data_IF_766059871510
#
_entry.id   IF_766059871510
#
_cell.length_a   1.000
_cell.length_b   1.000
_cell.length_c   1.000
_cell.angle_alpha   90.00
_cell.angle_beta   90.00
_cell.angle_gamma   90.00
#
_symmetry.space_group_name_H-M   'P 1'
#
loop_
_entity.id
_entity.type
_entity.pdbx_description
1 polymer ?
#
# COMPACT_ATOMS: atom_id res chain seq x y z
N UNK A 1 -91.45 0.86 -9.54
CA UNK A 1 -90.68 0.23 -8.26
C UNK A 1 -89.64 -0.08 -8.74
N UNK A 2 -88.42 0.88 -9.26
CA UNK A 2 -87.25 0.95 -9.76
C UNK A 2 -86.45 2.33 -9.13
N UNK A 3 -85.96 1.77 -7.98
CA UNK A 3 -85.36 2.24 -6.82
C UNK A 3 -84.51 1.98 -5.64
N UNK A 4 -83.96 1.11 -5.58
CA UNK A 4 -84.03 0.18 -4.22
C UNK A 4 -82.67 -1.30 -4.47
N UNK A 5 -81.79 -0.75 -5.87
CA UNK A 5 -80.97 -1.94 -6.63
C UNK A 5 -79.27 -1.79 -7.00
N UNK A 6 -78.98 -0.55 -6.48
CA UNK A 6 -77.89 0.23 -7.20
C UNK A 6 -77.11 0.61 -5.67
N UNK A 7 -77.49 0.58 -4.76
CA UNK A 7 -76.57 0.78 -3.54
C UNK A 7 -75.82 -0.03 -3.07
N UNK A 8 -76.09 -1.64 -3.11
CA UNK A 8 -75.22 -2.43 -2.22
C UNK A 8 -74.46 -2.99 -3.15
N UNK A 9 -74.31 -3.15 -4.21
CA UNK A 9 -73.45 -3.73 -5.38
C UNK A 9 -72.31 -2.78 -5.01
N UNK A 10 -71.94 -1.37 -4.98
CA UNK A 10 -71.17 -0.45 -5.06
C UNK A 10 -69.95 -0.33 -3.92
N UNK A 11 -70.51 -0.87 -2.75
CA UNK A 11 -70.04 -1.14 -1.51
C UNK A 11 -69.04 -2.05 -0.65
N UNK A 12 -69.55 -2.91 -2.04
CA UNK A 12 -68.60 -4.42 -1.56
C UNK A 12 -67.48 -4.63 -2.46
N UNK A 13 -67.67 -3.71 -3.46
CA UNK A 13 -66.50 -3.90 -4.92
C UNK A 13 -65.49 -2.24 -4.10
N UNK A 14 -65.70 -1.55 -3.21
CA UNK A 14 -64.63 -0.96 -2.70
C UNK A 14 -63.89 -1.01 -1.45
N UNK A 15 -64.93 -2.18 -1.42
CA UNK A 15 -63.69 -2.85 0.36
C UNK A 15 -63.05 -3.93 -0.05
N UNK A 16 -63.44 -4.70 -1.39
CA UNK A 16 -62.25 -5.71 -2.11
C UNK A 16 -61.07 -4.85 -2.52
N UNK A 17 -61.22 -3.70 -3.28
CA UNK A 17 -60.25 -3.14 -3.73
C UNK A 17 -59.71 -2.21 -2.79
N UNK A 18 -60.00 -2.24 -1.89
CA UNK A 18 -58.66 -1.45 -0.72
C UNK A 18 -58.55 -2.52 0.29
N UNK A 19 -58.51 -3.96 0.02
CA UNK A 19 -58.10 -4.94 0.65
C UNK A 19 -56.96 -5.87 0.02
N UNK A 20 -56.77 -5.41 -1.67
CA UNK A 20 -55.69 -6.07 -2.29
C UNK A 20 -54.65 -5.16 -3.11
N UNK A 21 -54.67 -3.89 -2.16
CA UNK A 21 -53.53 -2.59 -2.49
C UNK A 21 -52.08 -3.18 -1.23
N UNK A 22 -52.82 -3.55 -0.25
CA UNK A 22 -51.55 -4.13 0.94
C UNK A 22 -50.83 -5.40 0.75
N UNK A 23 -50.95 -6.00 -0.33
CA UNK A 23 -50.14 -7.05 -0.99
C UNK A 23 -48.93 -6.39 -1.53
N UNK A 24 -48.42 -5.12 -1.72
CA UNK A 24 -46.93 -4.98 -2.26
C UNK A 24 -46.10 -6.47 -1.55
N UNK A 25 -45.71 -7.32 -2.86
CA UNK A 25 -44.88 -8.28 -2.19
C UNK A 25 -43.62 -7.73 -2.10
N UNK A 26 -43.15 -7.24 -1.14
CA UNK A 26 -41.54 -7.13 -0.64
C UNK A 26 -41.72 -8.51 -0.60
N UNK A 27 -40.98 -8.73 -1.58
CA UNK A 27 -39.63 -10.11 -2.05
C UNK A 27 -38.94 -9.60 -0.78
N UNK A 28 -38.48 -10.02 0.30
CA UNK A 28 -37.75 -9.51 1.32
C UNK A 28 -36.24 -10.16 0.65
N UNK A 29 -35.90 -9.14 0.05
CA UNK A 29 -35.01 -8.98 -0.45
C UNK A 29 -33.48 -9.56 0.70
N UNK A 30 -33.12 -10.97 0.64
CA UNK A 30 -32.48 -11.08 2.00
C UNK A 30 -31.05 -10.46 1.77
N UNK A 31 -30.94 -9.33 3.08
CA UNK A 31 -29.92 -8.72 3.41
C UNK A 31 -28.20 -9.36 3.46
N UNK A 32 -27.57 -9.06 2.49
CA UNK A 32 -26.25 -9.84 2.36
C UNK A 32 -25.35 -8.85 3.32
N UNK A 33 -24.66 -9.30 3.68
CA UNK A 33 -23.26 -8.65 4.56
C UNK A 33 -22.17 -7.85 3.71
N UNK A 34 -22.49 -7.10 3.31
CA UNK A 34 -21.40 -6.15 1.85
C UNK A 34 -21.29 -4.70 2.90
N UNK A 35 -19.85 -4.15 2.09
CA UNK A 35 -19.65 -3.11 2.40
C UNK A 35 -20.66 -1.61 1.74
N UNK A 36 -21.83 -2.32 0.77
CA UNK A 36 -22.82 -1.10 0.31
C UNK A 36 -23.65 -0.99 1.96
N UNK A 37 -23.86 -1.85 2.68
CA UNK A 37 -24.47 -1.40 3.93
C UNK A 37 -24.33 -0.54 5.14
N UNK A 38 -22.95 -0.24 4.75
CA UNK A 38 -22.15 1.22 5.23
C UNK A 38 -22.79 2.71 4.99
N UNK A 39 -23.76 2.32 3.45
CA UNK A 39 -24.32 3.99 2.31
C UNK A 39 -25.26 3.75 2.68
N UNK A 40 -26.08 3.21 4.21
CA UNK A 40 -27.39 3.48 4.54
C UNK A 40 -27.42 4.59 5.46
N UNK A 41 -28.00 5.31 5.97
CA UNK A 41 -28.45 6.89 6.55
C UNK A 41 -28.34 6.05 8.03
N UNK A 42 -28.63 7.15 8.68
CA UNK A 42 -28.45 6.91 9.72
C UNK A 42 -29.87 5.99 10.97
N UNK A 43 -31.02 7.01 9.98
CA UNK A 43 -32.32 6.08 10.47
C UNK A 43 -32.09 4.41 10.34
N UNK A 44 -31.53 3.82 9.46
CA UNK A 44 -31.53 2.45 8.97
C UNK A 44 -30.76 2.09 10.30
N UNK A 45 -29.68 2.64 10.64
CA UNK A 45 -28.36 2.04 11.60
C UNK A 45 -29.21 2.61 12.65
N UNK A 46 -30.66 2.95 13.18
CA UNK A 46 -31.31 3.05 14.28
C UNK A 46 -32.50 2.10 14.35
N UNK A 47 -32.59 1.46 13.35
CA UNK A 47 -33.29 -0.02 12.91
C UNK A 47 -33.51 -1.06 13.44
N UNK A 48 -34.87 -1.74 13.88
CA UNK A 48 -34.34 -3.35 13.99
C UNK A 48 -33.52 -4.35 13.07
N UNK A 49 -33.73 -3.89 12.10
CA UNK A 49 -32.90 -4.58 10.84
C UNK A 49 -31.49 -4.57 10.94
N UNK A 50 -31.22 -2.96 11.15
CA UNK A 50 -29.52 -3.28 11.70
C UNK A 50 -28.82 -3.48 12.76
N UNK A 51 -29.86 -3.68 13.75
CA UNK A 51 -29.37 -4.27 15.20
C UNK A 51 -29.49 -5.83 14.85
N UNK A 52 -30.29 -6.92 14.22
CA UNK A 52 -30.18 -7.78 14.01
C UNK A 52 -28.76 -7.63 13.19
N UNK A 53 -28.39 -7.34 11.83
CA UNK A 53 -27.41 -7.69 10.95
C UNK A 53 -26.22 -7.37 12.79
N UNK A 54 -26.00 -6.69 13.05
CA UNK A 54 -25.09 -6.33 14.20
C UNK A 54 -24.70 -6.91 15.05
N UNK A 55 -25.96 -7.74 15.63
CA UNK A 55 -26.20 -8.91 16.59
C UNK A 55 -25.34 -10.27 15.68
N UNK A 56 -25.80 -10.24 14.43
CA UNK A 56 -25.20 -11.54 13.92
C UNK A 56 -23.93 -11.22 14.12
N UNK A 57 -23.14 -9.78 13.35
CA UNK A 57 -21.59 -9.70 13.09
C UNK A 57 -20.67 -10.00 13.87
N UNK A 58 -21.69 -9.63 15.49
CA UNK A 58 -20.58 -9.92 16.52
C UNK A 58 -20.05 -11.74 17.16
N UNK A 59 -21.19 -12.14 16.42
CA UNK A 59 -21.14 -13.57 16.69
C UNK A 59 -20.19 -14.26 16.09
N UNK A 60 -19.57 -13.47 15.15
CA UNK A 60 -18.43 -14.44 14.13
C UNK A 60 -17.16 -13.81 14.93
N UNK A 61 -17.03 -12.68 15.44
CA UNK A 61 -15.62 -12.12 15.67
C UNK A 61 -14.87 -13.34 17.04
N UNK A 62 -13.57 -13.35 16.08
CA UNK A 62 -12.73 -14.17 17.04
C UNK A 62 -12.62 -13.92 18.26
N UNK A 63 -11.69 -14.70 19.11
CA UNK A 63 -11.65 -14.73 20.65
C UNK A 63 -9.98 -13.24 20.40
N UNK A 64 -9.24 -13.23 19.39
CA UNK A 64 -8.71 -12.74 18.71
C UNK A 64 -8.77 -11.19 18.30
N UNK A 65 -9.86 -10.76 17.75
CA UNK A 65 -10.64 -9.82 17.80
C UNK A 65 -11.15 -9.23 15.85
N UNK A 66 -10.63 -10.80 15.20
CA UNK A 66 -10.46 -10.04 13.61
C UNK A 66 -11.78 -11.13 13.42
N UNK A 67 -12.55 -10.98 12.40
CA UNK A 67 -13.48 -11.42 11.44
C UNK A 67 -13.31 -12.73 9.83
N UNK A 68 -14.01 -13.62 9.69
CA UNK A 68 -13.73 -14.16 9.02
C UNK A 68 -13.82 -13.61 7.42
N UNK A 69 -13.21 -13.70 6.42
CA UNK A 69 -13.45 -13.59 4.94
C UNK A 69 -14.55 -14.42 4.22
N UNK A 70 -15.29 -14.23 3.19
CA UNK A 70 -15.91 -14.64 2.41
C UNK A 70 -17.14 -15.38 3.15
N UNK A 71 -17.44 -14.89 4.23
CA UNK A 71 -18.86 -15.14 5.19
C UNK A 71 -19.83 -14.35 5.44
N UNK A 72 -21.02 -14.70 5.01
CA UNK A 72 -22.24 -13.29 5.45
C UNK A 72 -22.28 -13.33 6.52
N UNK A 73 -22.07 -11.96 7.23
CA UNK A 73 -21.95 -12.36 8.57
C UNK A 73 -23.42 -11.22 8.62
N UNK A 74 -24.54 -11.32 7.69
CA UNK A 74 -25.94 -10.64 8.37
C UNK A 74 -27.02 -11.90 8.76
N UNK A 75 -26.34 -12.94 9.02
CA UNK A 75 -26.98 -14.42 9.07
C UNK A 75 -26.23 -14.77 10.35
N UNK A 76 -26.82 -14.99 11.24
CA UNK A 76 -26.50 -16.03 12.41
C UNK A 76 -25.43 -16.97 12.05
N UNK A 77 -24.28 -17.60 12.71
CA UNK A 77 -24.06 -18.89 12.80
C UNK A 77 -25.52 -20.00 12.91
N UNK A 78 -24.83 -21.04 12.13
CA UNK A 78 -26.56 -21.97 12.93
C UNK A 78 -25.55 -23.01 13.71
N UNK A 79 -24.18 -23.15 13.58
CA UNK A 79 -23.49 -23.88 14.88
C UNK A 79 -22.47 -23.16 14.99
N UNK A 80 -21.59 -23.77 16.13
CA UNK A 80 -20.45 -22.96 16.50
C UNK A 80 -19.37 -23.43 15.25
N UNK A 81 -19.35 -24.49 14.57
CA UNK A 81 -18.69 -25.02 13.01
C UNK A 81 -18.52 -23.80 12.55
N UNK A 82 -19.73 -23.35 11.94
CA UNK A 82 -19.55 -22.04 10.81
C UNK A 82 -18.85 -21.07 10.96
N UNK A 83 -18.42 -20.89 12.36
CA UNK A 83 -17.44 -19.41 13.17
C UNK A 83 -15.98 -19.92 12.42
N UNK A 84 -15.25 -19.78 11.28
CA UNK A 84 -14.19 -20.65 11.14
C UNK A 84 -12.87 -20.08 12.11
N UNK A 85 -12.60 -21.41 12.56
CA UNK A 85 -11.24 -21.50 13.60
C UNK A 85 -9.80 -20.97 13.37
N UNK A 86 -9.49 -20.45 14.19
CA UNK A 86 -7.81 -19.86 13.96
C UNK A 86 -6.93 -20.95 13.12
N UNK A 87 -6.69 -20.40 12.05
CA UNK A 87 -5.90 -21.37 10.99
C UNK A 87 -6.67 -21.64 10.10
N UNK A 88 -7.90 -21.69 9.84
CA UNK A 88 -8.42 -21.78 8.58
C UNK A 88 -8.42 -20.84 7.50
N UNK A 89 -8.49 -21.54 6.54
CA UNK A 89 -8.11 -20.33 5.13
C UNK A 89 -9.25 -19.15 5.15
N UNK A 90 -10.77 -19.33 6.23
CA UNK A 90 -11.40 -18.11 6.04
C UNK A 90 -11.07 -16.82 7.55
N UNK A 91 -10.62 -17.96 8.55
CA UNK A 91 -10.71 -16.79 9.99
C UNK A 91 -9.86 -15.53 9.89
N UNK A 92 -10.02 -15.03 10.57
CA UNK A 92 -9.19 -13.90 11.00
C UNK A 92 -8.63 -13.46 9.95
N UNK A 93 -8.78 -12.55 8.80
CA UNK A 93 -8.29 -12.12 7.85
C UNK A 93 -8.10 -10.53 7.48
N UNK A 94 -7.51 -10.15 6.55
CA UNK A 94 -7.46 -8.75 6.27
C UNK A 94 -7.66 -8.66 4.92
N UNK A 95 -8.03 -9.99 3.85
CA UNK A 95 -8.10 -9.86 2.51
C UNK A 95 -9.59 -9.94 2.17
N UNK A 96 -10.45 -9.57 1.31
CA UNK A 96 -11.85 -9.41 1.22
C UNK A 96 -12.68 -8.59 1.95
N UNK A 97 -12.22 -7.76 2.70
CA UNK A 97 -13.02 -6.85 3.08
C UNK A 97 -13.06 -7.12 4.68
N UNK A 98 -12.57 -8.55 4.79
CA UNK A 98 -12.47 -8.93 6.57
C UNK A 98 -11.83 -7.95 7.08
N UNK A 99 -12.63 -8.27 8.59
CA UNK A 99 -12.07 -7.50 9.86
C UNK A 99 -12.93 -6.25 9.69
N UNK A 100 -12.02 -4.86 8.58
CA UNK A 100 -12.14 -3.89 8.50
C UNK A 100 -13.80 -3.03 8.35
N UNK A 101 -14.41 -4.03 7.23
CA UNK A 101 -16.07 -3.20 7.34
C UNK A 101 -16.48 -3.59 8.52
N UNK A 102 -16.68 -5.12 8.60
CA UNK A 102 -17.45 -5.26 10.09
C UNK A 102 -16.96 -4.02 10.98
N UNK A 103 -15.88 -3.94 11.14
CA UNK A 103 -15.51 -3.00 12.26
C UNK A 103 -16.29 -1.36 11.73
N UNK A 104 -16.09 -1.01 10.60
CA UNK A 104 -16.91 -0.06 10.09
C UNK A 104 -18.13 0.01 10.44
N UNK A 105 -18.94 -0.56 10.32
CA UNK A 105 -20.14 -1.16 10.86
C UNK A 105 -20.35 -1.32 11.82
N UNK A 106 -19.90 -2.11 12.86
CA UNK A 106 -19.71 -2.05 14.50
C UNK A 106 -20.01 -0.57 15.19
N UNK A 107 -18.55 0.36 14.60
CA UNK A 107 -18.57 1.67 14.52
C UNK A 107 -19.65 2.17 14.60
N UNK A 108 -20.75 2.08 13.70
CA UNK A 108 -21.06 3.44 13.22
C UNK A 108 -22.91 3.04 13.90
N UNK A 109 -22.99 1.27 14.24
CA UNK A 109 -23.96 0.95 15.10
C UNK A 109 -23.81 1.35 16.60
N UNK A 110 -22.36 1.43 17.18
CA UNK A 110 -22.39 1.58 18.54
C UNK A 110 -22.39 3.23 18.47
N UNK A 111 -22.30 4.29 17.97
CA UNK A 111 -22.04 5.76 17.44
C UNK A 111 -23.99 5.97 17.33
N UNK A 112 -24.31 5.32 16.64
CA UNK A 112 -26.37 5.69 16.60
C UNK A 112 -26.94 5.39 17.60
N UNK A 113 -26.58 3.64 18.28
CA UNK A 113 -27.69 3.21 19.20
C UNK A 113 -26.72 3.33 20.42
N UNK A 114 -25.31 3.89 20.90
CA UNK A 114 -25.14 3.56 22.39
C UNK A 114 -24.94 2.27 22.87
N UNK A 115 -24.86 1.48 21.78
CA UNK A 115 -24.76 -0.02 22.72
C UNK A 115 -23.27 -0.44 22.88
N UNK A 116 -23.40 -0.82 24.03
CA UNK A 116 -22.30 -1.10 24.57
C UNK A 116 -21.18 -2.65 23.98
N UNK A 117 -21.80 -3.43 23.61
CA UNK A 117 -21.90 -4.77 22.67
C UNK A 117 -20.93 -4.48 21.50
N UNK A 118 -21.58 -3.66 20.71
CA UNK A 118 -21.34 -3.39 19.32
C UNK A 118 -19.60 -2.49 19.70
N UNK A 119 -19.77 -1.19 20.68
CA UNK A 119 -18.58 -0.48 21.14
C UNK A 119 -17.28 -1.50 21.69
N UNK A 120 -17.95 -2.38 22.18
CA UNK A 120 -16.71 -3.47 23.32
C UNK A 120 -16.23 -4.46 22.14
N UNK A 121 -16.97 -4.99 21.15
CA UNK A 121 -16.46 -5.88 19.87
C UNK A 121 -15.96 -4.75 18.95
N UNK A 122 -16.29 -3.54 18.68
CA UNK A 122 -15.21 -2.52 17.73
C UNK A 122 -14.05 -2.64 18.59
N UNK A 123 -13.82 -2.21 19.79
CA UNK A 123 -12.28 -1.62 20.62
C UNK A 123 -11.54 -2.91 20.29
N UNK A 124 -11.96 -4.47 20.76
CA UNK A 124 -11.98 -5.45 20.09
C UNK A 124 -11.07 -5.60 18.82
N UNK A 125 -11.66 -4.98 17.94
CA UNK A 125 -10.77 -4.98 16.76
C UNK A 125 -9.76 -3.86 16.36
N UNK A 126 -9.89 -3.21 17.28
CA UNK A 126 -8.95 -1.86 17.67
C UNK A 126 -7.53 -2.66 17.51
N UNK A 127 -8.17 -3.35 18.80
CA UNK A 127 -6.64 -3.81 19.47
C UNK A 127 -5.91 -5.05 18.62
N UNK A 128 -6.56 -5.92 17.67
CA UNK A 128 -6.78 -6.89 16.98
C UNK A 128 -5.73 -6.46 15.96
N UNK A 129 -6.23 -5.06 15.22
CA UNK A 129 -5.13 -4.12 13.90
C UNK A 129 -3.70 -3.78 14.82
N UNK A 130 -3.75 -3.46 15.85
CA UNK A 130 -2.50 -2.92 16.46
C UNK A 130 -1.72 -4.47 17.02
N UNK A 131 -2.19 -5.31 17.28
CA UNK A 131 -1.87 -6.64 17.49
C UNK A 131 -0.89 -6.89 16.32
N UNK A 132 -1.71 -6.76 15.34
CA UNK A 132 -1.11 -7.48 13.50
C UNK A 132 -0.29 -6.56 13.12
N UNK A 133 0.22 -5.56 13.50
CA UNK A 133 1.26 -4.93 12.61
C UNK A 133 2.82 -5.39 12.91
N UNK A 134 3.61 -5.41 12.19
CA UNK A 134 5.06 -5.48 12.44
C UNK A 134 5.62 -4.61 12.88
N UNK A 135 6.79 -4.83 14.05
CA UNK A 135 7.37 -3.87 14.15
C UNK A 135 7.80 -2.71 13.16
N UNK A 136 8.33 -3.70 12.07
CA UNK A 136 8.87 -2.13 10.81
C UNK A 136 7.37 -1.45 10.47
N UNK A 137 6.38 -2.01 10.62
CA UNK A 137 5.06 -1.08 9.89
C UNK A 137 4.40 -2.45 9.11
N UNK A 138 3.53 -2.32 8.24
CA UNK A 138 2.93 -2.97 7.92
C UNK A 138 1.81 -4.24 8.42
N UNK A 139 1.17 -5.15 7.75
CA UNK A 139 -0.05 -5.65 8.34
C UNK A 139 0.10 -7.44 7.40
N UNK A 140 0.23 -8.23 7.84
CA UNK A 140 -0.29 -9.18 7.00
C UNK A 140 -1.36 -9.44 6.91
N UNK A 141 -1.62 -10.93 5.44
CA UNK A 141 -3.20 -11.21 5.46
C UNK A 141 -3.99 -11.72 5.94
N UNK A 142 -3.44 -12.32 7.29
CA UNK A 142 -4.09 -13.32 8.25
C UNK A 142 -3.08 -12.73 9.80
N UNK A 143 -3.84 -12.92 10.68
CA UNK A 143 -3.51 -12.70 11.62
C UNK A 143 -4.08 -13.79 12.85
N UNK A 144 -3.34 -14.77 13.98
CA UNK A 144 -2.08 -14.81 13.98
C UNK A 144 -1.49 -15.60 12.75
N UNK A 145 -0.40 -14.96 12.60
CA UNK A 145 0.67 -15.39 11.74
C UNK A 145 0.53 -16.83 11.15
N UNK A 146 0.67 -17.05 9.42
CA UNK A 146 0.17 -18.05 9.02
C UNK A 146 1.62 -18.38 7.76
N UNK A 147 1.79 -19.73 7.52
CA UNK A 147 3.49 -20.27 7.09
C UNK A 147 2.85 -19.55 5.82
N UNK A 148 3.88 -19.18 4.86
CA UNK A 148 3.81 -18.75 3.60
C UNK A 148 3.28 -17.34 3.73
N UNK A 149 3.13 -16.87 2.03
CA UNK A 149 2.51 -15.66 1.55
C UNK A 149 1.70 -15.20 2.63
N UNK A 150 0.65 -15.90 2.79
CA UNK A 150 -0.11 -14.74 4.11
C UNK A 150 0.47 -14.31 4.94
N UNK A 151 2.08 -14.30 5.50
CA UNK A 151 2.41 -13.53 6.90
C UNK A 151 3.30 -12.12 5.51
N UNK A 152 3.60 -11.94 5.01
CA UNK A 152 3.76 -10.81 4.02
C UNK A 152 3.22 -9.63 4.12
N UNK A 153 4.04 -8.26 3.78
CA UNK A 153 3.15 -7.10 3.89
C UNK A 153 2.23 -6.83 2.95
N UNK A 154 1.02 -6.97 3.03
CA UNK A 154 -0.12 -7.22 2.07
C UNK A 154 -0.68 -5.75 1.58
N UNK A 155 -0.26 -5.43 0.77
CA UNK A 155 -1.08 -4.69 -0.07
C UNK A 155 -2.45 -5.09 -0.84
N UNK A 156 -2.40 -6.42 -1.34
CA UNK A 156 -3.33 -6.88 -2.04
C UNK A 156 -4.57 -6.37 -1.78
N UNK A 157 -5.21 -6.81 -2.81
CA UNK A 157 -6.86 -6.69 -2.49
C UNK A 157 -7.43 -5.01 -1.52
N UNK A 158 -6.31 -4.40 -1.29
CA UNK A 158 -6.64 -3.30 -0.29
C UNK A 158 -6.20 -3.83 0.97
N UNK A 159 -6.07 -4.47 1.71
CA UNK A 159 -5.84 -5.27 3.22
C UNK A 159 -5.09 -4.12 3.52
N UNK A 160 -3.43 -3.75 3.20
CA UNK A 160 -3.12 -2.62 4.70
C UNK A 160 -3.79 -1.61 4.40
N UNK A 161 -4.30 -0.96 2.95
CA UNK A 161 -4.76 -0.05 3.15
C UNK A 161 -6.07 0.31 3.82
N UNK A 162 -6.65 -0.31 3.61
CA UNK A 162 -8.19 0.02 4.57
C UNK A 162 -8.33 -0.35 6.03
N UNK A 163 -6.76 -1.27 6.58
CA UNK A 163 -6.47 -0.94 8.03
C UNK A 163 -6.10 0.68 8.20
N UNK A 164 -5.20 1.16 7.55
CA UNK A 164 -4.51 1.71 7.63
C UNK A 164 -5.84 3.68 7.73
N UNK A 165 -6.98 3.23 6.88
CA UNK A 165 -7.78 4.31 6.47
C UNK A 165 -8.53 4.43 7.95
N UNK A 166 -9.12 2.88 8.42
CA UNK A 166 -9.92 2.85 9.79
C UNK A 166 -8.80 3.00 10.78
N UNK A 167 -7.73 2.78 11.21
CA UNK A 167 -6.76 3.20 12.20
C UNK A 167 -6.55 5.15 12.09
N UNK A 168 -6.36 5.49 11.20
CA UNK A 168 -6.62 7.08 11.10
C UNK A 168 -7.72 7.83 11.31
N UNK A 169 -9.04 7.10 11.19
CA UNK A 169 -10.59 7.59 11.34
C UNK A 169 -10.54 7.42 12.70
N UNK A 170 -9.94 6.09 13.39
CA UNK A 170 -10.13 5.75 14.85
C UNK A 170 -9.03 7.29 15.52
N UNK A 171 -7.90 7.46 15.22
CA UNK A 171 -7.08 8.21 15.89
C UNK A 171 -7.35 9.62 15.39
N UNK A 172 -8.15 10.10 14.86
CA UNK A 172 -8.76 11.51 14.18
C UNK A 172 -10.13 11.26 15.71
N UNK A 173 -10.54 10.48 15.64
CA UNK A 173 -11.69 10.56 16.77
C UNK A 173 -13.16 10.96 16.33
N UNK A 174 -12.78 11.50 14.97
CA UNK A 174 -14.13 11.98 14.64
C UNK A 174 -15.56 10.93 14.48
N UNK A 175 -16.43 11.45 14.55
CA UNK A 175 -18.04 10.23 14.18
C UNK A 175 -17.57 9.14 13.32
N UNK A 176 -18.13 7.98 13.72
CA UNK A 176 -18.62 7.47 14.47
C UNK A 176 -17.79 6.79 15.54
N UNK A 177 -16.21 7.28 15.20
CA UNK A 177 -15.44 6.67 16.38
C UNK A 177 -14.79 7.54 17.77
N UNK A 178 -15.45 8.67 18.13
CA UNK A 178 -15.49 9.44 19.26
C UNK A 178 -15.47 8.55 20.92
N UNK A 179 -16.40 7.27 20.72
CA UNK A 179 -16.59 6.53 22.19
C UNK A 179 -14.99 5.90 22.03
N UNK A 180 -14.03 6.35 20.81
CA UNK A 180 -12.53 5.46 21.12
C UNK A 180 -11.63 6.09 22.25
N UNK A 181 -11.29 5.47 23.37
CA UNK A 181 -10.18 6.03 24.29
C UNK A 181 -8.93 6.25 23.51
N UNK A 182 -8.53 7.62 24.37
CA UNK A 182 -7.52 8.49 23.92
C UNK A 182 -6.04 7.30 23.98
N UNK A 183 -5.79 6.66 24.81
CA UNK A 183 -5.08 5.88 24.34
C UNK A 183 -4.60 5.01 23.02
N UNK A 184 -6.65 4.07 22.75
CA UNK A 184 -6.24 3.59 21.81
C UNK A 184 -5.85 4.44 20.43
N UNK A 185 -6.55 5.66 20.24
CA UNK A 185 -6.52 6.97 19.97
C UNK A 185 -4.84 6.72 19.20
N UNK A 186 -3.39 7.43 20.44
CA UNK A 186 -2.46 7.27 20.21
C UNK A 186 -1.84 6.51 19.22
N UNK A 187 -2.03 5.27 20.24
CA UNK A 187 -1.80 3.95 19.27
C UNK A 187 -1.53 3.81 17.86
N UNK A 188 -3.26 4.08 17.49
CA UNK A 188 -3.38 4.23 16.10
C UNK A 188 -3.00 4.87 15.33
N UNK A 189 -2.78 6.00 15.66
CA UNK A 189 -1.94 7.11 15.26
C UNK A 189 -0.47 6.73 14.86
N UNK A 190 -0.03 6.60 16.18
CA UNK A 190 1.35 5.63 15.52
C UNK A 190 1.32 4.65 15.01
N UNK A 191 0.91 3.87 14.57
CA UNK A 191 0.65 2.50 13.79
C UNK A 191 0.27 3.17 12.25
N UNK A 192 -0.51 3.77 12.09
CA UNK A 192 -0.53 5.20 10.78
C UNK A 192 0.79 5.42 10.38
N UNK A 193 1.24 6.32 11.41
CA UNK A 193 2.56 6.54 11.14
C UNK A 193 4.22 5.82 10.66
N UNK A 194 3.63 4.75 11.14
CA UNK A 194 5.13 3.45 11.19
C UNK A 194 4.51 2.96 10.10
N UNK A 195 3.18 2.62 9.45
CA UNK A 195 2.20 1.86 8.55
C UNK A 195 3.03 3.23 7.18
N UNK A 196 3.04 4.13 7.28
CA UNK A 196 3.43 5.30 6.09
C UNK A 196 5.29 4.65 5.77
N UNK A 197 5.65 4.76 6.52
CA UNK A 197 7.31 4.66 6.80
C UNK A 197 7.42 3.28 5.96
N UNK A 198 6.76 2.16 6.36
CA UNK A 198 6.66 1.18 5.54
C UNK A 198 6.37 1.15 3.76
N UNK A 199 4.96 1.72 3.75
CA UNK A 199 4.93 2.29 2.33
C UNK A 199 6.29 2.59 1.90
N UNK A 200 6.80 3.82 1.93
CA UNK A 200 7.85 4.29 1.72
C UNK A 200 9.13 3.83 1.10
N UNK A 201 9.20 2.68 2.47
CA UNK A 201 10.76 2.00 2.38
C UNK A 201 10.02 0.65 0.85
N UNK A 202 9.02 0.38 0.91
CA UNK A 202 8.10 -0.80 0.38
C UNK A 202 7.69 -0.32 -1.38
N UNK A 203 8.88 1.39 -1.66
CA UNK A 203 8.68 1.85 -2.80
C UNK A 203 9.16 1.05 -3.86
N UNK A 204 8.94 0.64 -4.77
CA UNK A 204 10.29 -0.12 -5.49
C UNK A 204 10.89 1.12 -6.59
N UNK A 205 12.26 1.02 -6.26
CA UNK A 205 13.32 1.08 -7.54
C UNK A 205 13.66 1.34 -8.05
N UNK A 206 13.17 1.72 -9.92
CA UNK A 206 14.07 0.94 -10.72
C UNK A 206 15.15 1.47 -11.11
N UNK A 207 16.06 1.66 -11.19
CA UNK A 207 17.69 2.49 -11.90
C UNK A 207 17.55 3.57 -11.25
N UNK A 208 17.25 3.70 -9.91
CA UNK A 208 17.42 5.02 -8.63
C UNK A 208 16.30 5.74 -8.99
N UNK A 209 15.11 5.55 -10.11
CA UNK A 209 13.92 5.61 -10.05
C UNK A 209 12.61 5.26 -9.28
N UNK A 210 11.80 5.89 -8.26
CA UNK A 210 11.23 5.27 -7.60
C UNK A 210 9.69 5.44 -8.61
N UNK A 211 9.45 3.89 -8.19
CA UNK A 211 7.68 3.80 -9.25
C UNK A 211 6.92 3.46 -8.54
N UNK A 212 6.58 2.54 -8.41
CA UNK A 212 5.23 2.04 -7.25
C UNK A 212 5.38 0.67 -6.27
N UNK A 213 4.07 0.18 -5.95
CA UNK A 213 3.87 -0.98 -5.01
C UNK A 213 3.85 -2.83 -5.84
N UNK A 214 4.91 -3.23 -5.81
CA UNK A 214 4.02 -4.72 -5.41
C UNK A 214 3.02 -4.81 -4.33
N UNK A 215 1.80 -6.48 -4.97
CA UNK A 215 0.89 -6.45 -4.22
C UNK A 215 1.24 -7.00 -2.81
N UNK A 216 2.45 -7.54 -2.92
CA UNK A 216 3.12 -7.98 -1.57
C UNK A 216 4.60 -8.02 -1.07
N UNK A 217 5.00 -7.78 -0.27
CA UNK A 217 6.16 -7.17 -0.25
C UNK A 217 6.76 -7.92 1.42
N UNK A 218 8.10 -8.50 1.44
CA UNK A 218 8.36 -9.48 2.38
C UNK A 218 8.60 -8.37 3.78
N UNK A 219 8.66 -9.09 4.70
CA UNK A 219 8.52 -8.29 5.97
C UNK A 219 9.92 -7.70 6.37
N UNK A 220 11.30 -8.48 6.23
CA UNK A 220 12.17 -8.27 6.61
C UNK A 220 13.15 -7.20 5.54
N UNK A 221 13.12 -8.13 4.30
CA UNK A 221 13.69 -7.12 2.97
C UNK A 221 13.28 -6.11 2.65
N UNK A 222 11.83 -6.12 2.44
CA UNK A 222 10.64 -4.87 2.14
C UNK A 222 10.76 -5.38 0.52
N UNK A 223 11.37 -6.29 -0.38
CA UNK A 223 11.45 -6.47 -1.48
C UNK A 223 10.28 -6.93 -1.64
N UNK A 224 9.25 -6.66 -2.86
CA UNK A 224 8.46 -7.63 -3.82
C UNK A 224 8.61 -8.80 -3.39
N UNK A 225 7.72 -9.64 -3.26
CA UNK A 225 7.83 -11.07 -2.96
C UNK A 225 6.46 -11.47 -3.93
N UNK A 226 6.71 -13.29 -4.01
CA UNK A 226 5.94 -14.30 -4.79
C UNK A 226 4.24 -13.88 -3.72
N UNK A 227 3.11 -14.34 -4.04
CA UNK A 227 2.06 -14.73 -3.64
C UNK A 227 1.42 -16.31 -3.87
N UNK A 228 0.22 -16.20 -4.72
CA UNK A 228 -0.09 -17.14 -5.13
C UNK A 228 0.67 -17.41 -6.61
N UNK A 229 0.59 -18.75 -6.78
CA UNK A 229 1.53 -19.28 -8.60
C UNK A 229 1.42 -18.41 -9.81
N UNK A 230 0.23 -17.34 -9.82
CA UNK A 230 0.15 -16.62 -10.51
C UNK A 230 -0.03 -15.16 -10.31
N UNK A 231 0.66 -14.87 -9.12
CA UNK A 231 0.98 -13.17 -8.67
C UNK A 231 2.49 -13.17 -8.38
N UNK A 232 3.16 -13.18 -9.24
CA UNK A 232 4.59 -12.74 -8.94
C UNK A 232 5.23 -11.13 -8.76
N UNK A 233 6.12 -11.49 -8.05
CA UNK A 233 7.10 -10.18 -7.58
C UNK A 233 6.95 -9.14 -9.04
N UNK A 234 6.58 -8.19 -8.84
CA UNK A 234 5.96 -7.15 -9.96
C UNK A 234 5.58 -5.82 -9.37
N UNK A 235 5.32 -4.81 -10.39
CA UNK A 235 4.78 -3.72 -10.11
C UNK A 235 3.30 -3.91 -10.35
N UNK A 236 2.91 -3.74 -9.38
CA UNK A 236 0.96 -3.92 -9.31
C UNK A 236 0.58 -2.65 -9.48
N UNK A 237 -0.15 -2.69 -10.53
CA UNK A 237 -1.14 -1.92 -11.29
C UNK A 237 -2.31 -1.22 -10.24
N UNK A 238 -3.17 -2.34 -9.80
CA UNK A 238 -4.11 -2.50 -8.95
C UNK A 238 -4.11 -1.87 -7.76
N UNK A 239 -2.42 -2.81 -6.93
CA UNK A 239 -2.64 -2.08 -5.27
C UNK A 239 -2.09 -0.85 -5.82
N UNK A 240 -1.16 -0.56 -6.38
CA UNK A 240 -0.59 0.85 -6.14
C UNK A 240 -1.38 2.06 -6.17
N UNK A 241 -2.29 1.23 -7.00
CA UNK A 241 -3.80 2.89 -7.07
C UNK A 241 -4.14 3.43 -5.55
N UNK A 242 -4.14 2.35 -4.88
CA UNK A 242 -4.65 2.22 -3.42
C UNK A 242 -3.87 2.93 -2.16
N UNK A 243 -2.38 2.39 -2.66
CA UNK A 243 -1.51 2.98 -2.03
C UNK A 243 -1.31 4.59 -2.16
N UNK A 244 -1.43 5.13 -3.39
CA UNK A 244 -1.49 6.60 -3.76
C UNK A 244 -2.46 7.35 -3.64
N UNK A 245 -3.60 6.45 -3.95
CA UNK A 245 -5.27 7.53 -2.86
C UNK A 245 -4.69 7.37 -1.68
N UNK A 246 -4.07 7.06 -0.65
CA UNK A 246 -3.50 6.69 0.63
C UNK A 246 -3.10 7.55 0.96
N UNK A 247 -2.03 7.77 0.09
CA UNK A 247 -0.91 9.03 0.51
C UNK A 247 -1.34 10.51 0.02
N UNK A 248 -1.92 10.14 -0.96
CA UNK A 248 -2.99 11.91 -1.37
C UNK A 248 -4.10 12.51 -0.27
N UNK A 249 -4.60 11.26 0.09
CA UNK A 249 -5.57 12.06 1.45
C UNK A 249 -4.87 12.16 2.72
N UNK A 250 -3.68 12.34 2.80
CA UNK A 250 -2.49 13.10 3.91
C UNK A 250 -2.70 14.39 3.80
N UNK A 251 -3.25 14.88 4.54
CA UNK A 251 -3.24 16.74 5.30
C UNK A 251 -1.86 17.37 4.98
N UNK A 252 -1.25 16.98 5.58
CA UNK A 252 0.60 17.57 5.36
C UNK A 252 1.56 16.27 5.37
N UNK A 253 1.05 15.96 3.83
CA UNK A 253 2.41 14.87 3.43
C UNK A 253 3.50 15.40 3.64
N UNK A 254 4.91 14.84 3.89
CA UNK A 254 6.06 14.92 4.17
C UNK A 254 6.83 15.51 2.58
N UNK A 255 7.85 15.77 2.75
CA UNK A 255 8.64 15.64 1.35
C UNK A 255 8.75 14.12 1.10
N UNK A 256 9.24 13.35 1.66
CA UNK A 256 9.26 11.95 0.76
C UNK A 256 7.96 11.73 0.57
N UNK A 257 6.67 11.46 0.74
CA UNK A 257 5.74 11.23 0.76
C UNK A 257 5.04 11.94 -1.02
N UNK A 258 5.31 13.33 -1.01
CA UNK A 258 5.30 14.45 -2.19
C UNK A 258 5.79 13.14 -3.63
N UNK A 259 7.45 12.66 -3.28
CA UNK A 259 8.26 12.32 -4.17
C UNK A 259 7.75 10.77 -4.14
N UNK A 260 7.45 10.70 -3.40
CA UNK A 260 6.66 8.70 -3.70
C UNK A 260 6.01 9.01 -4.69
N UNK A 261 4.77 9.99 -4.34
CA UNK A 261 3.30 9.84 -5.09
C UNK A 261 3.30 10.60 -6.55
N UNK A 262 4.66 11.84 -6.81
CA UNK A 262 4.83 12.10 -7.65
C UNK A 262 5.40 11.34 -8.83
N UNK A 263 6.31 9.97 -8.32
CA UNK A 263 7.27 9.21 -9.06
C UNK A 263 5.69 7.75 -9.94
N UNK A 264 4.84 8.21 -8.34
CA UNK A 264 3.90 6.49 -8.82
C UNK A 264 2.95 7.04 -9.49
N UNK A 265 3.01 8.63 -10.00
CA UNK A 265 2.17 9.17 -10.79
C UNK A 265 2.38 9.12 -12.33
N UNK A 266 4.07 9.42 -12.01
CA UNK A 266 4.46 9.58 -13.75
C UNK A 266 4.90 8.27 -13.98
N UNK A 267 4.70 6.92 -12.93
CA UNK A 267 4.77 5.49 -13.48
C UNK A 267 3.53 5.35 -14.04
N UNK A 268 2.15 5.04 -13.48
CA UNK A 268 1.05 5.18 -14.15
C UNK A 268 0.76 5.76 -15.54
N UNK A 269 1.20 7.02 -15.44
CA UNK A 269 1.01 7.77 -17.17
C UNK A 269 1.83 7.30 -18.18
N UNK A 270 2.92 6.62 -17.63
CA UNK A 270 4.03 5.80 -18.87
C UNK A 270 3.75 4.23 -19.13
N UNK A 271 2.50 3.91 -18.49
CA UNK A 271 2.65 2.60 -18.16
C UNK A 271 0.64 2.54 -18.63
N UNK A 272 0.59 3.41 -19.41
CA UNK A 272 -0.88 3.12 -19.57
C UNK A 272 -1.38 2.84 -20.92
N UNK A 273 -2.60 2.13 -21.22
CA UNK A 273 -3.00 1.41 -22.79
C UNK A 273 -4.29 2.01 -22.58
N UNK A 274 -3.98 2.68 -24.15
CA UNK A 274 -5.23 3.16 -24.74
C UNK A 274 -5.32 2.36 -26.16
N UNK A 275 -6.91 2.56 -26.95
CA UNK A 275 -6.69 1.87 -27.72
C UNK A 275 -7.41 0.57 -27.24
N UNK A 276 -7.80 0.16 -26.36
CA UNK A 276 -8.30 -1.54 -25.90
C UNK A 276 -9.91 -1.11 -25.17
N UNK A 277 -10.18 -2.50 -25.11
CA UNK A 277 -11.58 -2.89 -24.25
C UNK A 277 -11.14 -4.03 -23.88
N UNK A 278 -10.94 -4.37 -22.37
CA UNK A 278 -11.01 -5.09 -21.50
C UNK A 278 -12.27 -5.75 -21.18
N UNK A 279 -12.29 -7.19 -21.91
CA UNK A 279 -14.11 -8.08 -20.83
C UNK A 279 -13.42 -9.56 -20.32
N UNK A 280 -13.19 -9.63 -19.45
CA UNK A 280 -13.25 -11.13 -19.17
C UNK A 280 -13.98 -11.98 -19.79
N UNK A 281 -13.19 -12.91 -21.04
CA UNK A 281 -13.16 -13.88 -21.56
C UNK A 281 -12.92 -15.58 -21.10
N UNK A 282 -13.51 -16.58 -21.17
CA UNK A 282 -12.91 -17.64 -21.21
C UNK A 282 -12.56 -18.12 -22.19
N UNK A 283 -13.90 -18.11 -23.33
CA UNK A 283 -13.55 -18.72 -25.20
C UNK A 283 -13.72 -17.90 -25.55
N UNK A 284 -13.75 -16.46 -25.60
CA UNK A 284 -12.87 -15.01 -26.24
C UNK A 284 -11.92 -14.39 -26.66
N UNK A 285 -11.22 -13.31 -27.48
CA UNK A 285 -10.52 -12.48 -26.95
C UNK A 285 -10.80 -11.55 -25.48
N UNK A 286 -10.13 -11.39 -24.70
CA UNK A 286 -10.31 -10.97 -23.07
C UNK A 286 -9.61 -9.45 -23.81
N UNK A 287 -8.81 -9.23 -24.31
CA UNK A 287 -8.33 -7.88 -24.77
C UNK A 287 -8.74 -7.53 -26.72
N UNK A 288 -9.67 -6.60 -26.59
CA UNK A 288 -10.02 -6.05 -27.98
C UNK A 288 -9.62 -4.60 -28.25
N UNK A 289 -9.09 -4.55 -29.55
CA UNK A 289 -8.50 -2.82 -30.37
C UNK A 289 -10.40 -2.15 -30.09
N UNK A 290 -10.12 -1.40 -29.40
CA UNK A 290 -11.13 -0.12 -29.44
C UNK A 290 -10.50 0.94 -28.99
N UNK A 291 -10.58 1.63 -30.65
CA UNK A 291 -10.15 3.15 -30.00
C UNK A 291 -11.03 4.01 -29.40
N UNK A 292 -12.09 4.26 -29.16
CA UNK A 292 -13.62 4.43 -28.21
C UNK A 292 -13.08 4.45 -26.58
N UNK A 293 -12.47 3.11 -26.54
CA UNK A 293 -12.26 2.65 -25.06
C UNK A 293 -11.33 3.54 -24.51
N UNK A 294 -11.65 3.79 -23.23
CA UNK A 294 -11.22 4.49 -21.89
C UNK A 294 -9.53 3.68 -21.54
N UNK A 295 -8.79 4.32 -20.78
CA UNK A 295 -7.32 3.66 -20.95
C UNK A 295 -7.20 2.82 -19.63
N UNK A 296 -7.24 2.01 -20.17
CA UNK A 296 -6.41 0.47 -19.48
C UNK A 296 -5.25 0.79 -18.84
N UNK A 297 -4.81 -0.10 -17.46
CA UNK A 297 -3.57 -0.74 -16.53
C UNK A 297 -3.49 -2.03 -16.77
N UNK A 298 -2.46 -2.91 -16.70
CA UNK A 298 -2.37 -3.96 -16.45
C UNK A 298 -2.26 -4.15 -14.85
N UNK A 299 -2.59 -5.62 -14.14
CA UNK A 299 -2.74 -5.58 -12.76
C UNK A 299 -1.51 -5.82 -12.75
N UNK A 300 -0.50 -6.27 -12.96
CA UNK A 300 0.96 -6.93 -13.16
C UNK A 300 1.82 -6.46 -14.30
N UNK A 301 3.30 -5.70 -13.51
CA UNK A 301 4.08 -5.08 -14.64
C UNK A 301 5.38 -5.68 -14.29
N UNK A 302 6.26 -6.72 -15.05
CA UNK A 302 7.47 -6.91 -14.90
C UNK A 302 8.26 -5.71 -14.46
N UNK A 303 9.34 -6.06 -13.12
CA UNK A 303 10.07 -5.06 -13.01
C UNK A 303 11.55 -4.95 -13.75
N UNK A 304 11.39 -3.76 -13.96
CA UNK A 304 12.61 -2.92 -15.07
C UNK A 304 11.94 -2.61 -16.35
N UNK A 305 11.18 -3.62 -16.91
CA UNK A 305 10.70 -3.39 -17.87
C UNK A 305 9.50 -2.71 -18.41
N UNK A 306 8.78 -2.77 -17.40
CA UNK A 306 7.09 -2.27 -17.42
C UNK A 306 6.62 -2.96 -18.24
N UNK A 307 6.81 -4.09 -18.71
CA UNK A 307 6.06 -5.01 -19.80
C UNK A 307 4.59 -5.40 -18.48
N UNK A 308 3.62 -5.77 -19.45
CA UNK A 308 2.59 -6.34 -18.51
C UNK A 308 2.91 -7.55 -18.73
N UNK A 309 3.01 -8.72 -17.43
CA UNK A 309 3.20 -9.84 -17.40
C UNK A 309 1.68 -10.80 -16.57
N UNK A 310 1.04 -11.48 -16.92
CA UNK A 310 0.06 -12.47 -17.25
C UNK A 310 0.95 -14.30 -16.48
N UNK A 311 0.13 -15.06 -15.64
CA UNK A 311 0.50 -16.02 -15.18
C UNK A 311 -0.75 -17.16 -15.15
N UNK A 312 -0.65 -18.43 -14.99
CA UNK A 312 -1.84 -19.13 -14.73
C UNK A 312 -1.19 -19.95 -13.78
N UNK A 313 -1.83 -21.04 -13.09
CA UNK A 313 -1.43 -21.74 -11.75
C UNK A 313 -0.33 -22.51 -12.05
N UNK A 314 0.11 -22.92 -12.90
CA UNK A 314 1.64 -23.40 -13.46
C UNK A 314 2.78 -22.59 -13.42
N UNK A 315 2.53 -21.30 -12.46
CA UNK A 315 3.44 -20.03 -12.61
C UNK A 315 4.28 -19.64 -13.13
N UNK A 316 4.10 -20.03 -14.79
CA UNK A 316 4.70 -19.18 -15.94
C UNK A 316 4.34 -18.01 -16.36
N UNK A 317 5.25 -17.05 -16.23
CA UNK A 317 4.93 -15.72 -16.96
C UNK A 317 5.10 -15.94 -18.09
N UNK A 318 3.98 -15.34 -18.55
CA UNK A 318 3.24 -14.77 -19.95
C UNK A 318 3.15 -13.37 -20.74
N UNK A 319 3.40 -12.92 -22.03
CA UNK A 319 3.28 -11.21 -22.01
C UNK A 319 2.34 -11.12 -22.78
N UNK A 320 1.37 -12.39 -23.22
CA UNK A 320 0.04 -12.14 -24.06
C UNK A 320 -0.98 -12.75 -23.12
N UNK A 321 -2.12 -11.89 -22.31
CA UNK A 321 -3.76 -12.75 -21.75
C UNK A 321 -4.04 -13.86 -22.84
N UNK A 322 -3.59 -14.04 -23.88
CA UNK A 322 -4.57 -15.03 -24.59
C UNK A 322 -3.65 -16.56 -24.43
N UNK A 323 -2.25 -16.35 -24.07
CA UNK A 323 -1.46 -16.96 -23.83
C UNK A 323 -1.55 -17.98 -22.01
N UNK A 324 -2.52 -17.66 -21.33
CA UNK A 324 -3.06 -18.02 -20.58
C UNK A 324 -4.61 -18.74 -20.43
N UNK A 325 -4.43 -19.68 -19.68
CA UNK A 325 -5.90 -20.59 -19.51
C UNK A 325 -7.29 -20.13 -19.83
N UNK A 326 -8.05 -20.68 -19.98
CA UNK A 326 -9.85 -19.74 -20.07
C UNK A 326 -10.20 -19.50 -18.32
N UNK A 327 -9.48 -20.13 -17.36
CA UNK A 327 -9.72 -20.25 -16.05
C UNK A 327 -9.42 -19.18 -15.65
N UNK A 328 -8.10 -18.85 -15.64
CA UNK A 328 -7.37 -17.36 -15.30
C UNK A 328 -7.93 -16.47 -16.10
N UNK A 329 -8.01 -16.82 -17.04
CA UNK A 329 -7.89 -15.36 -17.91
C UNK A 329 -9.67 -14.77 -17.89
N UNK A 330 -10.97 -15.82 -17.59
CA UNK A 330 -12.48 -15.35 -17.69
C UNK A 330 -12.13 -15.04 -16.24
N UNK A 331 -11.52 -15.90 -15.08
CA UNK A 331 -11.95 -15.45 -13.44
C UNK A 331 -11.11 -14.53 -12.87
N UNK A 332 -10.15 -14.07 -13.55
CA UNK A 332 -9.01 -12.89 -12.45
C UNK A 332 -8.93 -11.81 -13.21
N UNK A 333 -9.37 -10.55 -12.78
CA UNK A 333 -8.63 -9.26 -13.33
C UNK A 333 -7.51 -8.90 -13.67
N UNK A 334 -7.36 -8.98 -15.03
CA UNK A 334 -6.07 -8.66 -15.32
C UNK A 334 -5.35 -7.41 -16.16
N UNK A 335 -6.94 -6.61 -16.22
CA UNK A 335 -6.57 -5.10 -16.56
C UNK A 335 -7.55 -4.55 -15.59
N UNK A 336 -7.54 -3.39 -16.06
CA UNK A 336 -8.54 -2.40 -15.50
C UNK A 336 -8.21 -1.04 -15.50
N UNK A 337 -9.28 -0.04 -15.02
CA UNK A 337 -9.24 1.61 -14.76
C UNK A 337 -8.37 2.03 -14.03
N UNK A 338 -7.40 1.47 -12.91
CA UNK A 338 -7.11 2.23 -11.98
C UNK A 338 -7.14 3.39 -11.49
N UNK A 339 -5.61 3.67 -13.10
CA UNK A 339 -4.83 4.87 -12.97
C UNK A 339 -5.72 5.84 -13.37
N UNK A 340 -7.01 6.08 -13.92
CA UNK A 340 -8.23 7.03 -13.88
C UNK A 340 -8.08 7.52 -12.63
N UNK A 341 -8.23 6.94 -11.68
CA UNK A 341 -8.84 7.51 -10.50
C UNK A 341 -7.41 8.28 -9.43
N UNK A 342 -6.60 7.44 -9.69
CA UNK A 342 -5.26 7.92 -9.26
C UNK A 342 -4.95 9.14 -10.02
N UNK A 343 -4.88 9.60 -11.08
CA UNK A 343 -5.24 10.75 -12.40
C UNK A 343 -6.06 11.77 -11.42
N UNK A 344 -7.31 11.29 -11.55
CA UNK A 344 -8.12 12.19 -11.02
C UNK A 344 -8.09 12.85 -9.66
N UNK A 345 -7.68 12.10 -8.59
CA UNK A 345 -7.61 12.30 -7.34
C UNK A 345 -6.27 13.01 -7.37
N UNK A 346 -4.90 13.21 -8.17
CA UNK A 346 -3.54 13.99 -8.02
C UNK A 346 -3.74 15.18 -8.96
N UNK A 347 -5.27 15.18 -10.02
CA UNK A 347 -5.21 17.07 -10.34
C UNK A 347 -6.02 17.39 -9.47
N UNK A 348 -6.61 16.92 -8.39
CA UNK A 348 -7.37 17.91 -7.58
C UNK A 348 -6.29 17.99 -6.30
N UNK A 349 -5.21 17.18 -5.91
CA UNK A 349 -3.73 16.84 -5.05
C UNK A 349 -3.80 18.29 -4.49
N UNK A 350 -3.81 19.03 -3.39
CA UNK A 350 -3.44 20.69 -3.13
C UNK A 350 -2.00 20.48 -3.34
N UNK A 351 -1.35 19.43 -2.91
CA UNK A 351 0.61 19.67 -2.88
C UNK A 351 0.64 19.31 -4.08
N UNK A 352 0.18 18.99 -5.75
CA UNK A 352 0.74 18.40 -6.49
C UNK A 352 1.56 19.42 -7.32
N UNK A 353 1.65 20.93 -7.19
CA UNK A 353 2.90 21.82 -7.38
C UNK A 353 3.89 21.49 -6.98
N UNK A 354 3.72 21.37 -5.50
CA UNK A 354 5.08 21.29 -4.74
C UNK A 354 5.62 20.25 -4.89
N UNK A 355 4.81 18.87 -5.41
CA UNK A 355 5.29 17.29 -5.54
C UNK A 355 6.39 17.51 -6.80
N UNK A 356 5.78 18.08 -7.89
CA UNK A 356 6.27 18.16 -9.00
C UNK A 356 7.60 19.11 -8.87
N UNK A 357 7.34 20.24 -9.02
CA UNK A 357 8.95 21.26 -8.17
C UNK A 357 10.26 20.24 -7.49
N UNK A 358 9.69 19.45 -6.57
CA UNK A 358 10.51 18.55 -5.80
C UNK A 358 11.12 17.38 -6.70
N UNK A 359 10.61 16.57 -7.41
CA UNK A 359 11.10 15.76 -8.60
C UNK A 359 12.27 16.33 -9.43
N UNK A 360 11.51 17.61 -9.99
CA UNK A 360 12.11 18.29 -11.27
C UNK A 360 13.56 18.80 -10.47
N UNK A 361 14.23 19.58 -9.40
CA UNK A 361 14.55 19.76 -8.70
C UNK A 361 16.03 18.93 -8.55
N UNK A 362 15.69 17.52 -8.32
CA UNK A 362 16.66 15.74 -8.36
C UNK A 362 17.35 15.87 -9.88
N UNK A 363 16.07 15.97 -10.74
CA UNK A 363 16.33 15.62 -12.09
C UNK A 363 17.03 16.60 -12.55
N UNK A 364 17.30 17.79 -11.98
CA UNK A 364 18.37 18.84 -12.65
C UNK A 364 19.70 18.77 -11.43
N UNK A 365 19.32 18.20 -10.68
CA UNK A 365 20.56 17.51 -9.70
C UNK A 365 21.57 15.91 -10.37
N UNK A 366 20.41 14.84 -10.70
CA UNK A 366 21.10 13.75 -11.15
C UNK A 366 21.36 14.28 -12.57
N UNK A 367 22.34 13.92 -13.74
CA UNK A 367 22.27 14.21 -14.71
C UNK A 367 21.43 12.89 -15.71
N UNK A 368 21.17 13.17 -16.78
CA UNK A 368 20.42 11.96 -17.76
C UNK A 368 21.50 11.55 -18.10
N UNK A 369 21.24 9.97 -17.55
CA UNK A 369 22.21 8.85 -17.95
C UNK A 369 21.77 8.38 -19.18
N UNK A 370 22.16 9.17 -20.27
CA UNK A 370 21.80 8.17 -21.19
C UNK A 370 23.77 7.54 -21.27
N UNK A 371 23.00 6.07 -21.24
CA UNK A 371 24.27 5.28 -21.30
C UNK A 371 25.39 4.79 -21.94
N UNK A 372 26.42 6.64 -22.08
CA UNK A 372 27.38 6.26 -22.98
C UNK A 372 28.26 7.62 -22.61
N UNK A 373 28.51 8.28 -21.84
CA UNK A 373 29.36 9.22 -20.62
C UNK A 373 29.73 9.18 -19.58
N UNK A 374 30.90 8.83 -19.41
CA UNK A 374 31.55 8.40 -17.87
C UNK A 374 31.41 9.85 -16.82
N UNK A 375 30.29 10.22 -16.71
CA UNK A 375 30.05 11.47 -15.35
C UNK A 375 29.98 10.50 -14.18
N UNK A 376 31.46 10.45 -13.20
CA UNK A 376 31.32 10.08 -11.67
C UNK A 376 30.46 11.33 -10.94
N UNK A 377 29.65 10.60 -10.02
CA UNK A 377 28.97 11.40 -8.85
C UNK A 377 30.02 11.98 -7.65
N UNK A 378 30.01 13.65 -8.17
CA UNK A 378 31.01 14.42 -6.93
C UNK A 378 30.55 14.16 -5.19
N UNK A 379 31.21 13.94 -4.94
CA UNK A 379 31.15 13.60 -3.21
C UNK A 379 32.19 14.06 -2.32
N UNK A 380 31.49 14.56 -1.12
CA UNK A 380 32.43 14.69 0.35
C UNK A 380 31.85 13.88 1.02
N UNK A 381 32.92 13.05 2.04
CA UNK A 381 32.51 12.29 2.72
C UNK A 381 32.80 12.80 4.03
N UNK A 382 32.10 12.93 5.34
CA UNK A 382 32.37 13.40 6.24
C UNK A 382 32.36 12.12 7.28
N UNK A 383 33.41 11.72 7.73
CA UNK A 383 33.26 10.34 9.09
C UNK A 383 33.71 10.69 10.28
N UNK A 384 33.11 9.57 11.36
CA UNK A 384 33.92 9.51 13.07
C UNK A 384 35.17 8.30 12.89
N UNK A 385 35.57 8.58 12.07
CA UNK A 385 36.29 6.92 11.73
C UNK A 385 37.78 7.77 13.31
N UNK A 386 37.94 6.80 13.53
CA UNK A 386 38.76 6.43 14.67
C UNK A 386 38.22 6.97 16.36
N UNK A 387 36.79 7.46 16.34
CA UNK A 387 36.03 7.59 17.23
C UNK A 387 35.04 6.60 17.81
N UNK A 388 34.50 6.19 18.43
CA UNK A 388 33.79 5.42 19.36
C UNK A 388 33.34 3.93 18.78
N UNK A 389 32.92 4.29 17.45
CA UNK A 389 32.48 2.96 16.44
C UNK A 389 33.89 2.27 15.67
N UNK A 390 34.19 1.15 15.91
CA UNK A 390 35.18 0.56 14.89
C UNK A 390 35.02 0.35 13.46
N UNK A 391 34.00 -0.33 13.72
CA UNK A 391 32.82 -0.10 11.52
C UNK A 391 33.02 1.19 10.78
N UNK A 392 33.59 2.28 11.28
CA UNK A 392 33.70 3.28 10.82
C UNK A 392 35.00 3.05 9.71
N UNK A 393 36.30 2.44 10.31
CA UNK A 393 36.95 2.01 9.48
C UNK A 393 37.08 0.96 8.40
N UNK A 394 36.05 -0.44 8.55
CA UNK A 394 35.08 -0.70 7.42
C UNK A 394 34.59 -0.42 6.25
N UNK A 395 33.74 0.83 6.89
CA UNK A 395 33.27 1.58 5.92
C UNK A 395 33.91 2.56 4.85
N UNK A 396 34.80 2.83 5.56
CA UNK A 396 36.13 3.76 4.99
C UNK A 396 36.61 2.74 3.74
N UNK A 397 36.75 1.79 4.43
CA UNK A 397 37.54 0.76 3.51
C UNK A 397 36.49 0.28 2.10
N UNK A 398 35.58 0.24 2.50
CA UNK A 398 34.08 -0.16 1.41
C UNK A 398 34.17 1.41 1.02
N UNK A 399 34.27 2.78 0.44
CA UNK A 399 34.40 3.56 0.14
C UNK A 399 35.53 4.00 -0.37
N UNK A 400 36.53 3.00 -0.60
CA UNK A 400 37.59 3.17 -1.12
C UNK A 400 37.78 2.48 -2.13
N UNK A 401 37.08 1.02 -2.23
CA UNK A 401 36.77 0.03 -3.06
C UNK A 401 35.98 0.29 -4.23
N UNK A 402 34.80 1.43 -3.89
CA UNK A 402 34.26 1.76 -4.33
C UNK A 402 34.37 3.19 -5.20
N UNK A 403 35.75 3.65 -5.16
CA UNK A 403 35.57 4.94 -4.88
C UNK A 403 36.06 4.92 -6.88
N UNK A 404 36.51 4.09 -7.67
CA UNK A 404 36.26 4.05 -9.57
C UNK A 404 35.39 4.89 -10.13
N UNK A 405 33.64 4.51 -8.91
CA UNK A 405 32.15 4.67 -9.65
C UNK A 405 32.31 6.30 -9.19
N UNK A 406 33.26 7.00 -8.34
CA UNK A 406 32.64 8.45 -7.39
C UNK A 406 33.92 9.19 -7.66
N UNK A 407 33.81 10.49 -8.33
CA UNK A 407 34.39 11.45 -7.51
C UNK A 407 34.67 11.83 -6.09
N UNK A 408 35.76 11.35 -5.80
CA UNK A 408 35.83 11.71 -4.09
C UNK A 408 36.48 13.14 -4.27
N UNK A 409 35.88 14.59 -3.45
CA UNK A 409 36.00 15.80 -3.11
C UNK A 409 36.86 16.45 -2.26
N UNK A 410 36.48 15.43 -1.11
CA UNK A 410 36.80 15.74 0.10
C UNK A 410 36.75 14.04 0.95
N UNK A 411 37.41 14.07 2.05
CA UNK A 411 37.17 13.36 2.96
C UNK A 411 37.62 14.19 4.52
N UNK A 412 36.62 14.06 5.00
CA UNK A 412 36.66 15.20 6.14
C UNK A 412 36.33 14.16 7.44
N UNK A 413 37.30 14.43 8.10
CA UNK A 413 37.41 13.66 9.87
C UNK A 413 36.71 14.36 10.86
N UNK A 414 35.40 13.80 11.33
CA UNK A 414 34.19 14.59 11.91
C UNK A 414 34.21 13.76 13.55
N UNK A 415 34.95 13.05 13.79
CA UNK A 415 34.67 12.19 15.23
C UNK A 415 34.00 12.68 16.09
N UNK A 416 33.04 11.80 17.19
CA UNK A 416 33.34 12.45 18.71
C UNK A 416 34.16 11.51 19.14
N UNK A 417 35.12 12.08 19.76
CA UNK A 417 36.15 10.97 20.35
C UNK A 417 37.53 11.28 20.04
N UNK A 418 38.12 10.04 20.16
CA UNK A 418 39.85 10.22 19.95
C UNK A 418 39.97 10.42 18.13
N UNK A 419 39.39 10.16 16.88
CA UNK A 419 39.42 10.32 16.11
C UNK A 419 40.01 11.66 15.30
N UNK A 420 40.82 11.42 14.37
CA UNK A 420 41.66 12.59 13.98
C UNK A 420 41.55 11.95 12.26
N UNK A 421 42.55 13.34 11.75
CA UNK A 421 42.55 13.16 10.67
C UNK A 421 43.54 11.77 9.88
N UNK A 422 44.93 11.55 10.97
CA UNK A 422 45.01 10.25 11.24
C UNK A 422 44.83 9.04 10.49
N UNK A 423 42.98 8.97 11.44
CA UNK A 423 42.50 7.48 11.35
C UNK A 423 42.28 6.99 9.64
N UNK A 424 41.81 8.34 8.75
CA UNK A 424 41.92 8.77 7.44
C UNK A 424 42.92 8.14 6.26
N UNK A 425 44.47 8.70 6.54
CA UNK A 425 45.51 8.36 6.63
C UNK A 425 46.11 7.30 6.46
N UNK A 426 45.59 6.33 8.01
CA UNK A 426 45.73 5.07 7.98
C UNK A 426 45.39 4.39 6.78
N UNK A 427 43.99 4.68 6.53
CA UNK A 427 43.22 3.39 5.68
C UNK A 427 43.35 3.60 4.45
N UNK A 428 43.82 4.79 4.05
CA UNK A 428 44.67 5.53 2.43
C UNK A 428 45.93 4.60 2.86
N UNK A 429 46.49 4.54 3.63
CA UNK A 429 47.99 4.17 3.41
C UNK A 429 47.55 2.25 2.84
N UNK A 430 46.24 1.71 3.64
CA UNK A 430 46.14 0.28 3.61
C UNK A 430 46.00 0.24 1.96
N UNK A 431 44.98 1.11 1.24
CA UNK A 431 44.44 1.53 0.05
C UNK A 431 45.69 1.34 -1.21
N UNK A 432 46.79 2.34 -0.95
CA UNK A 432 48.23 2.12 -1.45
C UNK A 432 48.52 1.37 -1.91
N UNK A 433 48.99 0.29 -0.64
CA UNK A 433 49.73 -1.39 -0.85
C UNK A 433 48.38 -1.73 -2.13
N UNK A 434 47.36 -1.65 -2.05
CA UNK A 434 46.44 -2.05 -3.21
C UNK A 434 46.09 -1.55 -4.29
N UNK A 435 46.62 -0.82 -4.70
CA UNK A 435 46.36 0.33 -5.53
C UNK A 435 47.04 -0.12 -7.12
N UNK A 436 47.97 -0.92 -6.80
CA UNK A 436 48.21 -1.34 -8.05
C UNK A 436 47.26 -2.55 -9.13
N UNK A 437 46.85 -3.35 -7.82
CA UNK A 437 46.13 -4.42 -7.99
C UNK A 437 44.52 -4.22 -8.44
N UNK A 438 44.09 -2.59 -7.82
CA UNK A 438 42.96 -1.90 -8.02
C UNK A 438 42.63 -0.88 -9.40
N UNK A 439 43.91 -0.66 -9.67
CA UNK A 439 44.30 0.12 -11.24
C UNK A 439 44.20 -0.79 -12.47
N UNK A 440 44.63 -2.10 -11.99
CA UNK A 440 44.15 -3.12 -13.07
C UNK A 440 42.77 -3.22 -13.70
N UNK A 441 41.74 -3.42 -12.31
CA UNK A 441 40.70 -3.83 -12.78
C UNK A 441 39.57 -2.15 -13.50
N UNK A 442 40.30 -1.03 -12.76
CA UNK A 442 39.56 0.36 -13.15
C UNK A 442 40.57 1.32 -13.57
N UNK A 443 40.98 2.22 -14.47
CA UNK A 443 42.44 2.84 -14.54
C UNK A 443 41.50 4.46 -13.82
N UNK A 444 40.43 4.71 -13.55
CA UNK A 444 39.44 5.81 -12.70
C UNK A 444 39.57 5.62 -11.03
N UNK A 445 40.55 4.68 -10.58
CA UNK A 445 40.49 4.44 -8.94
C UNK A 445 41.49 5.39 -8.69
N UNK A 446 41.68 6.85 -8.17
CA UNK A 446 41.93 7.93 -7.08
C UNK A 446 43.17 7.22 -6.76
N UNK A 447 44.29 8.23 -7.13
CA UNK A 447 45.81 7.86 -6.94
C UNK A 447 45.70 8.35 -5.63
N UNK A 448 46.64 7.49 -4.40
CA UNK A 448 46.73 7.74 -3.25
C UNK A 448 47.33 8.85 -2.67
N UNK A 449 47.63 10.05 -3.12
CA UNK A 449 48.16 10.84 -3.33
C UNK A 449 46.89 12.40 -3.46
N UNK A 450 46.36 11.95 -4.02
CA UNK A 450 45.29 12.51 -4.67
C UNK A 450 43.78 12.62 -3.01
N UNK A 451 43.97 11.73 -2.76
CA UNK A 451 42.95 10.91 -1.43
C UNK A 451 43.74 11.55 -0.82
N UNK A 452 44.47 11.58 -0.21
CA UNK A 452 45.26 12.36 0.89
C UNK A 452 45.26 13.77 1.20
N UNK A 453 45.12 14.32 -0.47
CA UNK A 453 45.36 15.67 -0.98
C UNK A 453 43.83 16.67 -0.23
N UNK A 454 42.80 15.41 -0.57
CA UNK A 454 41.45 16.24 -0.47
C UNK A 454 41.07 15.36 0.74
N UNK A 455 42.13 14.90 1.81
CA UNK A 455 41.40 14.52 2.86
C UNK A 455 42.03 15.84 4.23
N UNK A 456 40.72 15.72 5.10
CA UNK A 456 41.06 17.05 5.91
C UNK A 456 40.44 16.73 7.88
N UNK A 457 40.76 17.92 8.39
CA UNK A 457 40.23 18.03 9.31
C UNK A 457 39.52 18.83 9.55
N UNK A 458 38.54 18.89 11.05
CA UNK A 458 37.70 19.91 11.04
C UNK A 458 37.88 21.35 12.32
N UNK A 459 39.36 21.36 11.78
CA UNK A 459 40.34 22.01 12.99
C UNK A 459 40.31 23.49 12.35
N UNK A 460 39.83 24.45 13.23
CA UNK A 460 39.36 25.98 12.39
C UNK A 460 40.44 26.88 11.85
N UNK A 461 40.03 26.50 10.25
CA UNK A 461 41.39 27.52 9.71
C UNK A 461 40.92 27.73 8.78
N UNK A 462 39.93 28.73 8.14
CA UNK A 462 40.47 30.03 6.53
C UNK A 462 39.58 29.03 5.07
N UNK A 463 38.81 29.73 4.92
CA UNK A 463 38.21 29.75 3.64
C UNK A 463 39.47 29.77 2.81
N UNK A 464 39.01 29.13 1.78
CA UNK A 464 39.76 29.02 0.32
C UNK A 464 38.69 29.24 -0.89
N UNK A 465 38.90 30.02 -1.59
CA UNK A 465 38.74 30.57 -2.93
C UNK A 465 37.80 29.60 -3.97
N UNK A 466 36.47 29.39 -3.60
CA UNK A 466 35.70 29.02 -5.21
C UNK A 466 36.35 29.43 -6.12
N UNK A 467 37.00 28.38 -7.20
CA UNK A 467 37.12 28.74 -8.26
C UNK A 467 35.95 28.82 -9.18
N UNK A 468 36.04 29.79 -9.79
CA UNK A 468 34.76 30.14 -10.80
C UNK A 468 34.46 29.44 -12.03
#
# INVERSE_FOLDING_TARGET
MLHRRHLHVLQWCLSAILILIVAGKSADAQIRFDKNLLRNDDAWFQSDVAREVADNVIQYQSPQGGWPKSTDLAKPPRSPDDIPRPGDGRANSLDNDATTVPMQFLARMAHETGDIRYRDSFLKGVDYLLAAQYPGGGWPQFWPLRKGYYSHITFNDGAMIRVMHLLRDVADGEAPYGFVDGMRRRKAAEAVRIGIECILKCQVVVDGVPTVWCAQHDVKTLAPTQARSYEHPSLSGSESAGVLMFLMSVSDPTPEMMRAVQAGVEWFDSVKIEGYRYNKSQTGLALTKDQQAGPLWARFYEIKSNRPIFSDRDGVIKYDIQEIGDERRGGYSWYGNWGQKVAQKYAQWPHREGAKKRLRSRSRRIPEHSGASGYRCRVIVSTDIGGTDPDDFQSMVHLLVYSDLLDLEGLVSSPYGEGRMKDILDVIDCYEQDYECLSSYSDKYPNPDILRAITQSREKSSVLPMRA
#
